data_IF_040481102776
#
_entry.id   IF_040481102776
#
_cell.length_a   1.000
_cell.length_b   1.000
_cell.length_c   1.000
_cell.angle_alpha   90.00
_cell.angle_beta   90.00
_cell.angle_gamma   90.00
#
_symmetry.space_group_name_H-M   'P 1'
#
loop_
_entity.id
_entity.type
_entity.pdbx_description
1 polymer ?
2 non-polymer ?
3 non-polymer ?
4 water ?
#
# COMPACT_ATOMS: atom_id res chain seq x y z
N UNK A 3 -0.02 18.14 -21.85
CA UNK A 3 -1.20 17.55 -22.55
C UNK A 3 -2.42 17.42 -21.63
N UNK A 4 -2.19 17.36 -20.30
CA UNK A 4 -3.28 17.17 -19.36
C UNK A 4 -4.14 18.41 -19.25
N UNK A 5 -5.47 18.22 -19.10
CA UNK A 5 -6.34 19.38 -18.88
C UNK A 5 -5.97 20.10 -17.59
N UNK A 6 -6.19 21.41 -17.56
CA UNK A 6 -5.91 22.20 -16.35
C UNK A 6 -6.87 21.86 -15.24
N UNK A 7 -8.06 21.40 -15.58
CA UNK A 7 -9.01 20.97 -14.59
C UNK A 7 -9.82 19.80 -15.10
N UNK A 8 -10.30 19.00 -14.15
CA UNK A 8 -11.11 17.85 -14.43
C UNK A 8 -12.19 17.78 -13.36
N UNK A 9 -13.39 17.39 -13.78
CA UNK A 9 -14.45 17.09 -12.83
C UNK A 9 -15.27 15.95 -13.40
N UNK A 10 -15.09 14.75 -12.85
CA UNK A 10 -15.75 13.56 -13.39
C UNK A 10 -17.25 13.55 -13.19
N UNK A 11 -17.75 14.44 -12.34
CA UNK A 11 -19.19 14.59 -12.18
C UNK A 11 -19.82 15.11 -13.47
N UNK A 12 -19.06 15.94 -14.19
CA UNK A 12 -19.51 16.49 -15.48
C UNK A 12 -19.73 15.42 -16.51
N UNK A 13 -19.02 14.29 -16.38
CA UNK A 13 -19.11 13.19 -17.32
C UNK A 13 -20.06 12.11 -16.84
N UNK A 14 -20.77 12.37 -15.75
CA UNK A 14 -21.76 11.44 -15.26
C UNK A 14 -21.16 10.17 -14.67
N UNK A 15 -19.92 10.28 -14.17
CA UNK A 15 -19.18 9.11 -13.67
C UNK A 15 -19.13 9.01 -12.16
N UNK A 16 -19.86 9.89 -11.47
CA UNK A 16 -19.86 9.92 -10.02
C UNK A 16 -21.27 9.79 -9.47
N UNK A 17 -21.48 8.81 -8.60
CA UNK A 17 -22.80 8.58 -8.02
C UNK A 17 -23.04 9.55 -6.88
N UNK A 18 -24.27 9.51 -6.36
CA UNK A 18 -24.61 10.35 -5.21
C UNK A 18 -23.69 10.10 -4.04
N UNK A 19 -23.45 11.15 -3.28
CA UNK A 19 -22.67 11.06 -2.05
C UNK A 19 -23.42 10.17 -1.07
N UNK A 20 -22.68 9.27 -0.43
CA UNK A 20 -23.24 8.36 0.53
C UNK A 20 -22.90 8.83 1.96
N UNK A 21 -23.58 8.22 2.92
CA UNK A 21 -23.46 8.55 4.32
C UNK A 21 -23.07 7.27 5.05
N UNK A 22 -21.83 7.21 5.52
CA UNK A 22 -21.36 5.99 6.17
C UNK A 22 -21.90 5.81 7.58
N UNK A 23 -22.37 6.89 8.20
CA UNK A 23 -22.84 6.80 9.57
C UNK A 23 -21.76 6.40 10.54
N UNK A 24 -22.14 5.60 11.54
CA UNK A 24 -21.24 5.20 12.61
C UNK A 24 -20.40 3.95 12.32
N UNK A 25 -20.31 3.57 11.05
CA UNK A 25 -19.53 2.42 10.62
C UNK A 25 -18.33 2.97 9.85
N UNK A 26 -17.13 2.51 10.20
CA UNK A 26 -15.89 3.00 9.58
C UNK A 26 -15.67 2.34 8.23
N UNK A 27 -16.53 2.69 7.28
CA UNK A 27 -16.56 2.04 5.97
C UNK A 27 -16.07 2.96 4.86
N UNK A 28 -15.38 4.03 5.21
CA UNK A 28 -14.90 4.98 4.20
C UNK A 28 -14.11 4.27 3.11
N UNK A 29 -13.29 3.31 3.52
CA UNK A 29 -12.49 2.52 2.60
C UNK A 29 -13.35 1.84 1.54
N UNK A 30 -14.51 1.34 1.96
CA UNK A 30 -15.41 0.63 1.07
C UNK A 30 -16.08 1.62 0.12
N UNK A 31 -16.49 2.77 0.65
CA UNK A 31 -17.06 3.81 -0.18
C UNK A 31 -16.06 4.31 -1.20
N UNK A 32 -14.82 4.53 -0.77
CA UNK A 32 -13.79 4.98 -1.68
C UNK A 32 -13.61 3.97 -2.81
N UNK A 33 -13.56 2.69 -2.46
CA UNK A 33 -13.33 1.65 -3.45
C UNK A 33 -14.49 1.57 -4.42
N UNK A 34 -15.73 1.53 -3.93
CA UNK A 34 -16.85 1.42 -4.87
C UNK A 34 -16.95 2.66 -5.73
N UNK A 35 -16.67 3.82 -5.17
CA UNK A 35 -16.71 5.05 -5.96
C UNK A 35 -15.79 5.01 -7.15
N UNK A 36 -14.57 4.51 -6.95
CA UNK A 36 -13.63 4.41 -8.05
C UNK A 36 -14.14 3.44 -9.09
N UNK A 37 -14.71 2.31 -8.64
CA UNK A 37 -15.18 1.29 -9.57
C UNK A 37 -16.43 1.77 -10.31
N UNK A 38 -17.28 2.53 -9.62
CA UNK A 38 -18.49 3.08 -10.26
C UNK A 38 -18.15 3.90 -11.49
N UNK A 39 -17.06 4.66 -11.43
CA UNK A 39 -16.67 5.49 -12.56
C UNK A 39 -16.23 4.60 -13.73
N UNK A 40 -15.44 3.58 -13.42
CA UNK A 40 -15.00 2.64 -14.45
C UNK A 40 -16.18 1.92 -15.09
N UNK A 41 -17.17 1.55 -14.28
CA UNK A 41 -18.36 0.90 -14.81
C UNK A 41 -19.10 1.80 -15.79
N UNK A 42 -19.22 3.07 -15.45
CA UNK A 42 -19.86 4.03 -16.33
C UNK A 42 -19.07 4.19 -17.62
N UNK A 43 -17.75 4.30 -17.49
CA UNK A 43 -16.91 4.45 -18.67
C UNK A 43 -17.02 3.26 -19.60
N UNK A 44 -17.15 2.05 -19.04
CA UNK A 44 -17.17 0.84 -19.85
C UNK A 44 -18.56 0.49 -20.40
N UNK A 45 -19.60 0.70 -19.59
CA UNK A 45 -20.95 0.29 -19.96
C UNK A 45 -21.93 1.42 -20.25
N UNK A 46 -21.56 2.64 -19.91
CA UNK A 46 -22.42 3.79 -20.14
C UNK A 46 -23.47 3.96 -19.05
N UNK A 47 -23.46 3.09 -18.04
CA UNK A 47 -24.46 3.13 -16.98
C UNK A 47 -23.82 3.53 -15.66
N UNK A 48 -24.43 4.50 -14.98
CA UNK A 48 -23.99 4.92 -13.68
C UNK A 48 -24.82 4.18 -12.64
N UNK A 49 -24.15 3.37 -11.83
CA UNK A 49 -24.81 2.52 -10.85
C UNK A 49 -24.04 2.54 -9.55
N UNK A 50 -24.72 2.84 -8.44
CA UNK A 50 -24.07 2.77 -7.15
C UNK A 50 -23.79 1.31 -6.81
N UNK A 51 -22.56 1.04 -6.36
CA UNK A 51 -22.14 -0.30 -6.02
C UNK A 51 -22.17 -0.49 -4.52
N UNK A 52 -22.19 -1.74 -4.07
CA UNK A 52 -22.46 -2.04 -2.69
C UNK A 52 -21.23 -1.94 -1.81
N UNK A 53 -21.09 -0.84 -1.08
CA UNK A 53 -20.11 -0.75 -0.02
C UNK A 53 -20.34 -1.83 1.04
N UNK A 54 -21.60 -2.16 1.32
CA UNK A 54 -21.90 -3.17 2.32
C UNK A 54 -21.32 -4.52 1.91
N UNK A 55 -21.39 -4.83 0.63
CA UNK A 55 -20.82 -6.07 0.10
C UNK A 55 -19.34 -6.15 0.49
N UNK A 56 -18.63 -5.04 0.39
CA UNK A 56 -17.21 -5.02 0.80
C UNK A 56 -17.05 -5.19 2.29
N UNK A 57 -17.82 -4.44 3.06
CA UNK A 57 -17.76 -4.54 4.52
C UNK A 57 -17.95 -5.99 4.99
N UNK A 58 -18.95 -6.66 4.42
CA UNK A 58 -19.34 -7.97 4.89
C UNK A 58 -18.49 -9.09 4.32
N UNK A 59 -17.92 -8.88 3.12
CA UNK A 59 -17.30 -9.98 2.37
C UNK A 59 -15.81 -9.83 2.16
N UNK A 60 -15.33 -8.60 2.05
CA UNK A 60 -13.89 -8.34 1.89
C UNK A 60 -13.33 -8.16 3.29
N UNK A 61 -13.13 -9.28 3.98
CA UNK A 61 -12.89 -9.29 5.40
C UNK A 61 -11.48 -9.77 5.72
N UNK A 62 -11.32 -10.73 6.62
CA UNK A 62 -10.01 -11.11 7.16
C UNK A 62 -9.01 -11.51 6.10
N UNK A 63 -9.46 -12.24 5.09
CA UNK A 63 -8.57 -12.70 4.02
C UNK A 63 -7.94 -11.52 3.27
N UNK A 64 -8.62 -10.37 3.31
CA UNK A 64 -8.17 -9.16 2.65
C UNK A 64 -7.57 -8.14 3.61
N UNK A 65 -7.37 -8.55 4.87
CA UNK A 65 -6.78 -7.67 5.87
C UNK A 65 -7.71 -6.59 6.37
N UNK A 66 -9.00 -6.73 6.07
CA UNK A 66 -9.99 -5.71 6.39
C UNK A 66 -10.81 -6.10 7.60
N UNK A 67 -11.42 -5.10 8.21
CA UNK A 67 -12.11 -5.26 9.47
C UNK A 67 -13.48 -4.57 9.45
N UNK A 68 -14.10 -4.54 8.27
CA UNK A 68 -15.48 -4.09 8.14
C UNK A 68 -15.65 -2.68 8.65
N UNK A 69 -16.54 -2.52 9.63
CA UNK A 69 -16.80 -1.21 10.19
C UNK A 69 -15.64 -0.65 11.00
N UNK A 70 -14.59 -1.44 11.17
CA UNK A 70 -13.38 -0.97 11.85
C UNK A 70 -12.22 -0.76 10.90
N UNK A 71 -12.52 -0.67 9.61
CA UNK A 71 -11.56 -0.20 8.63
C UNK A 71 -11.13 -1.26 7.64
N UNK A 72 -10.48 -0.80 6.59
CA UNK A 72 -9.98 -1.70 5.55
C UNK A 72 -9.14 -0.95 4.55
N UNK A 73 -8.75 -1.65 3.48
CA UNK A 73 -7.94 -1.07 2.41
C UNK A 73 -8.74 -1.03 1.12
N UNK A 74 -8.63 0.07 0.37
CA UNK A 74 -9.25 0.13 -0.95
C UNK A 74 -8.64 -0.88 -1.89
N UNK A 75 -7.32 -1.04 -1.85
CA UNK A 75 -6.66 -1.97 -2.75
C UNK A 75 -7.10 -3.41 -2.53
N UNK A 76 -7.22 -3.82 -1.27
CA UNK A 76 -7.57 -5.21 -1.01
C UNK A 76 -9.07 -5.42 -1.28
N UNK A 77 -9.85 -4.36 -1.14
CA UNK A 77 -11.24 -4.38 -1.60
C UNK A 77 -11.28 -4.65 -3.10
N UNK A 78 -10.44 -3.97 -3.88
CA UNK A 78 -10.42 -4.25 -5.31
C UNK A 78 -10.05 -5.71 -5.54
N UNK A 79 -9.06 -6.21 -4.81
CA UNK A 79 -8.66 -7.59 -5.03
C UNK A 79 -9.78 -8.56 -4.72
N UNK A 80 -10.56 -8.26 -3.68
CA UNK A 80 -11.73 -9.08 -3.36
C UNK A 80 -12.70 -9.12 -4.53
N UNK A 81 -12.92 -7.96 -5.15
CA UNK A 81 -13.86 -7.89 -6.27
C UNK A 81 -13.33 -8.74 -7.41
N UNK A 82 -12.03 -8.69 -7.64
CA UNK A 82 -11.40 -9.51 -8.66
C UNK A 82 -11.59 -10.99 -8.33
N UNK A 83 -11.20 -11.36 -7.10
CA UNK A 83 -11.24 -12.76 -6.66
C UNK A 83 -12.65 -13.30 -6.68
N UNK A 84 -13.58 -12.44 -6.31
CA UNK A 84 -14.99 -12.82 -6.17
C UNK A 84 -15.72 -12.86 -7.49
N UNK A 85 -15.11 -12.28 -8.51
CA UNK A 85 -15.68 -12.15 -9.85
C UNK A 85 -16.96 -11.34 -9.84
N UNK A 86 -17.03 -10.38 -8.92
CA UNK A 86 -18.14 -9.44 -8.93
C UNK A 86 -18.34 -8.68 -7.65
N UNK A 87 -19.12 -7.61 -7.75
CA UNK A 87 -19.65 -6.91 -6.61
C UNK A 87 -21.10 -6.57 -6.95
N UNK A 88 -21.96 -6.66 -5.95
CA UNK A 88 -23.38 -6.40 -6.10
C UNK A 88 -23.65 -4.91 -6.15
N UNK A 89 -24.80 -4.55 -6.69
CA UNK A 89 -25.26 -3.18 -6.67
C UNK A 89 -25.64 -2.76 -5.24
N UNK A 90 -25.57 -1.46 -5.01
CA UNK A 90 -26.03 -0.89 -3.75
C UNK A 90 -27.52 -1.19 -3.54
N UNK A 91 -28.31 -1.07 -4.59
CA UNK A 91 -29.75 -1.32 -4.48
C UNK A 91 -30.04 -2.74 -4.00
N UNK A 92 -29.27 -3.71 -4.49
CA UNK A 92 -29.47 -5.12 -4.17
C UNK A 92 -28.92 -5.53 -2.81
N UNK A 93 -27.92 -4.79 -2.34
CA UNK A 93 -27.17 -5.16 -1.15
C UNK A 93 -26.92 -3.85 -0.40
N UNK A 94 -27.98 -3.31 0.18
CA UNK A 94 -27.94 -1.98 0.74
C UNK A 94 -27.03 -1.80 1.96
N UNK A 95 -26.67 -0.56 2.18
CA UNK A 95 -25.76 -0.20 3.25
C UNK A 95 -26.49 -0.01 4.57
N UNK A 96 -26.05 -0.75 5.57
CA UNK A 96 -26.70 -0.79 6.87
C UNK A 96 -25.80 -0.25 7.99
N UNK A 97 -24.59 0.17 7.66
CA UNK A 97 -23.66 0.75 8.64
C UNK A 97 -23.43 -0.19 9.82
N UNK A 98 -23.27 -1.47 9.51
CA UNK A 98 -22.92 -2.46 10.51
C UNK A 98 -22.28 -3.64 9.82
N UNK A 99 -21.56 -4.44 10.58
CA UNK A 99 -20.96 -5.68 10.08
C UNK A 99 -22.04 -6.73 9.99
N UNK A 100 -22.13 -7.39 8.85
CA UNK A 100 -23.11 -8.44 8.61
C UNK A 100 -22.42 -9.65 8.04
N UNK A 101 -23.14 -10.77 8.00
CA UNK A 101 -22.64 -11.93 7.29
C UNK A 101 -22.58 -11.59 5.80
N UNK A 102 -21.65 -12.22 5.10
CA UNK A 102 -21.50 -12.00 3.67
C UNK A 102 -22.72 -12.56 2.96
N UNK A 103 -23.36 -11.70 2.18
CA UNK A 103 -24.60 -12.04 1.48
C UNK A 103 -24.45 -11.79 -0.02
N UNK A 104 -23.22 -11.80 -0.53
CA UNK A 104 -23.00 -11.63 -1.94
C UNK A 104 -23.80 -12.66 -2.72
N UNK A 105 -24.44 -12.20 -3.79
CA UNK A 105 -25.14 -13.08 -4.72
C UNK A 105 -24.84 -12.61 -6.13
N UNK A 106 -24.36 -13.52 -6.97
CA UNK A 106 -24.00 -13.15 -8.34
C UNK A 106 -25.20 -12.67 -9.17
N UNK A 107 -26.42 -13.04 -8.75
CA UNK A 107 -27.61 -12.58 -9.48
C UNK A 107 -27.80 -11.07 -9.36
N UNK A 108 -27.14 -10.47 -8.36
CA UNK A 108 -27.19 -9.03 -8.17
C UNK A 108 -25.89 -8.32 -8.55
N UNK A 109 -25.01 -9.02 -9.26
CA UNK A 109 -23.74 -8.43 -9.66
C UNK A 109 -23.99 -7.23 -10.56
N UNK A 110 -23.34 -6.13 -10.26
CA UNK A 110 -23.42 -4.94 -11.09
C UNK A 110 -22.08 -4.48 -11.67
N UNK A 111 -20.98 -5.05 -11.18
CA UNK A 111 -19.67 -4.72 -11.70
C UNK A 111 -18.69 -5.86 -11.44
N UNK A 112 -17.61 -5.82 -12.21
CA UNK A 112 -16.47 -6.70 -12.03
C UNK A 112 -15.24 -5.82 -11.96
N UNK A 113 -14.13 -6.42 -11.58
CA UNK A 113 -12.85 -5.73 -11.59
C UNK A 113 -11.84 -6.74 -12.09
N UNK A 114 -10.94 -6.33 -12.97
CA UNK A 114 -9.91 -7.24 -13.49
C UNK A 114 -8.52 -6.97 -12.93
N UNK A 115 -8.32 -5.75 -12.44
CA UNK A 115 -7.01 -5.34 -11.93
C UNK A 115 -7.16 -4.04 -11.17
N UNK A 116 -6.11 -3.66 -10.46
CA UNK A 116 -6.03 -2.33 -9.90
C UNK A 116 -4.58 -1.89 -9.94
N UNK A 117 -4.42 -0.59 -9.80
CA UNK A 117 -3.11 0.03 -9.92
C UNK A 117 -2.90 0.95 -8.76
N UNK A 118 -1.75 0.83 -8.10
CA UNK A 118 -1.36 1.73 -7.03
C UNK A 118 -0.34 2.71 -7.56
N UNK A 119 -0.61 3.99 -7.37
CA UNK A 119 0.26 5.04 -7.87
C UNK A 119 1.44 5.23 -6.93
N UNK A 120 2.56 5.75 -7.47
CA UNK A 120 3.74 5.96 -6.65
C UNK A 120 3.48 6.96 -5.55
N UNK A 121 4.11 6.72 -4.42
CA UNK A 121 3.89 7.49 -3.22
C UNK A 121 4.17 8.98 -3.38
N UNK A 122 3.19 9.81 -3.04
CA UNK A 122 3.39 11.25 -2.91
C UNK A 122 3.47 12.04 -4.18
N UNK A 123 3.28 11.37 -5.33
CA UNK A 123 3.48 12.01 -6.62
C UNK A 123 2.19 12.63 -7.12
N UNK A 124 2.02 13.93 -6.89
CA UNK A 124 0.78 14.61 -7.25
C UNK A 124 0.64 14.79 -8.75
N UNK A 125 1.77 14.86 -9.45
CA UNK A 125 1.73 14.91 -10.92
C UNK A 125 1.22 13.61 -11.52
N UNK A 126 1.62 12.49 -10.93
CA UNK A 126 1.17 11.20 -11.41
C UNK A 126 -0.32 11.02 -11.08
N UNK A 127 -0.71 11.48 -9.89
CA UNK A 127 -2.13 11.44 -9.52
C UNK A 127 -2.95 12.29 -10.49
N UNK A 128 -2.46 13.46 -10.85
CA UNK A 128 -3.15 14.31 -11.81
C UNK A 128 -3.37 13.57 -13.14
N UNK A 129 -2.32 12.92 -13.61
CA UNK A 129 -2.39 12.19 -14.88
C UNK A 129 -3.43 11.07 -14.80
N UNK A 130 -3.45 10.37 -13.68
CA UNK A 130 -4.41 9.28 -13.50
C UNK A 130 -5.84 9.80 -13.44
N UNK A 131 -6.05 10.89 -12.72
CA UNK A 131 -7.39 11.45 -12.63
C UNK A 131 -7.85 11.92 -14.01
N UNK A 132 -6.95 12.51 -14.78
CA UNK A 132 -7.30 12.98 -16.13
C UNK A 132 -7.55 11.82 -17.10
N UNK A 133 -6.70 10.82 -17.04
CA UNK A 133 -6.66 9.80 -18.11
C UNK A 133 -7.32 8.48 -17.79
N UNK A 134 -7.47 8.17 -16.51
CA UNK A 134 -8.07 6.90 -16.10
C UNK A 134 -9.44 7.07 -15.47
N UNK A 135 -9.56 8.01 -14.55
CA UNK A 135 -10.84 8.23 -13.86
C UNK A 135 -10.58 8.59 -12.41
N UNK A 136 -11.65 8.69 -11.62
CA UNK A 136 -11.52 8.92 -10.19
C UNK A 136 -10.58 7.93 -9.51
N UNK A 137 -9.84 8.42 -8.53
CA UNK A 137 -8.82 7.63 -7.87
C UNK A 137 -9.07 7.56 -6.38
N UNK A 138 -9.07 6.35 -5.85
CA UNK A 138 -9.20 6.14 -4.42
C UNK A 138 -7.97 6.62 -3.74
N UNK A 139 -8.14 7.39 -2.66
CA UNK A 139 -7.01 7.89 -1.89
C UNK A 139 -7.29 7.85 -0.42
N UNK A 140 -6.21 7.88 0.36
CA UNK A 140 -6.30 8.13 1.77
C UNK A 140 -5.91 9.57 2.06
N UNK A 141 -6.55 10.15 3.06
CA UNK A 141 -6.16 11.48 3.55
C UNK A 141 -6.11 11.48 5.06
N UNK A 142 -5.37 12.46 5.58
CA UNK A 142 -5.38 12.78 6.99
C UNK A 142 -6.57 13.69 7.23
N UNK A 143 -7.64 13.10 7.75
CA UNK A 143 -8.87 13.82 8.02
C UNK A 143 -9.10 13.94 9.52
N UNK A 144 -8.04 13.87 10.31
CA UNK A 144 -8.17 13.84 11.78
C UNK A 144 -8.36 15.21 12.40
N UNK A 145 -8.07 16.25 11.65
CA UNK A 145 -7.93 17.57 12.26
C UNK A 145 -9.29 18.21 12.33
N UNK A 146 -9.59 18.88 13.46
CA UNK A 146 -10.90 19.49 13.62
C UNK A 146 -11.37 20.35 12.44
N UNK A 147 -10.45 21.01 11.76
CA UNK A 147 -10.80 21.84 10.60
C UNK A 147 -11.44 21.03 9.48
N UNK A 148 -11.05 19.77 9.34
CA UNK A 148 -11.61 18.94 8.26
C UNK A 148 -13.12 18.80 8.41
N UNK A 149 -13.56 18.47 9.61
CA UNK A 149 -14.98 18.27 9.85
C UNK A 149 -15.81 19.52 9.59
N UNK A 150 -15.18 20.68 9.77
CA UNK A 150 -15.86 21.96 9.68
C UNK A 150 -15.73 22.64 8.32
N UNK A 151 -15.09 21.97 7.37
CA UNK A 151 -14.91 22.53 6.05
C UNK A 151 -16.26 22.84 5.40
N UNK A 152 -16.38 24.02 4.83
CA UNK A 152 -17.60 24.43 4.15
C UNK A 152 -17.37 24.80 2.71
N UNK A 153 -16.26 25.48 2.44
CA UNK A 153 -16.01 26.02 1.11
C UNK A 153 -14.55 26.41 0.92
N UNK A 154 -14.21 26.82 -0.30
CA UNK A 154 -12.84 27.22 -0.60
C UNK A 154 -11.96 26.01 -0.82
N UNK A 155 -10.66 26.22 -0.67
CA UNK A 155 -9.70 25.13 -0.79
C UNK A 155 -9.11 24.86 0.59
N UNK A 156 -9.27 23.64 1.02
CA UNK A 156 -8.84 23.22 2.35
C UNK A 156 -7.33 23.14 2.44
N UNK A 157 -6.78 23.92 3.37
CA UNK A 157 -5.37 23.86 3.69
C UNK A 157 -5.26 23.94 5.21
N UNK A 158 -4.66 22.91 5.79
CA UNK A 158 -4.50 22.79 7.24
C UNK A 158 -3.02 22.61 7.53
N UNK A 159 -2.37 23.64 8.08
CA UNK A 159 -0.96 23.52 8.44
C UNK A 159 -0.62 22.32 9.33
N UNK A 160 -1.56 21.86 10.13
CA UNK A 160 -1.31 20.72 11.01
C UNK A 160 -1.47 19.38 10.32
N UNK A 161 -1.84 19.39 9.04
CA UNK A 161 -2.06 18.14 8.35
C UNK A 161 -0.74 17.39 8.22
N UNK A 162 -0.86 16.08 8.11
CA UNK A 162 0.28 15.20 7.98
C UNK A 162 0.07 14.31 6.78
N UNK A 163 1.08 13.50 6.47
CA UNK A 163 0.95 12.47 5.46
C UNK A 163 0.55 11.12 6.04
N UNK A 164 0.15 11.10 7.31
CA UNK A 164 -0.35 9.90 7.95
C UNK A 164 -1.86 9.82 7.71
N UNK A 165 -2.26 9.01 6.76
CA UNK A 165 -3.67 9.00 6.33
C UNK A 165 -4.52 8.13 7.24
N UNK A 166 -5.77 8.53 7.42
CA UNK A 166 -6.68 7.80 8.30
C UNK A 166 -8.08 7.70 7.73
N UNK A 167 -8.28 8.15 6.49
CA UNK A 167 -9.61 8.28 5.95
C UNK A 167 -9.55 8.04 4.44
N UNK A 168 -10.45 7.19 3.95
CA UNK A 168 -10.49 6.83 2.55
C UNK A 168 -11.55 7.62 1.83
N UNK A 169 -11.16 8.25 0.73
CA UNK A 169 -12.03 9.14 -0.03
C UNK A 169 -11.73 8.94 -1.51
N UNK A 170 -12.38 9.72 -2.36
CA UNK A 170 -12.27 9.55 -3.80
C UNK A 170 -11.96 10.87 -4.46
N UNK A 171 -10.84 10.93 -5.16
CA UNK A 171 -10.52 12.11 -5.95
C UNK A 171 -11.27 12.00 -7.27
N UNK A 172 -12.19 12.93 -7.50
CA UNK A 172 -13.00 12.91 -8.72
C UNK A 172 -12.66 14.05 -9.67
N UNK A 173 -11.62 14.80 -9.36
CA UNK A 173 -11.23 15.90 -10.19
C UNK A 173 -10.14 16.72 -9.57
N UNK A 174 -9.82 17.82 -10.26
CA UNK A 174 -8.84 18.76 -9.78
C UNK A 174 -9.03 20.06 -10.53
N UNK A 175 -8.44 21.12 -10.01
CA UNK A 175 -8.57 22.42 -10.66
C UNK A 175 -7.89 23.49 -9.86
N UNK A 176 -8.33 24.73 -10.09
CA UNK A 176 -7.83 25.87 -9.36
C UNK A 176 -8.97 26.81 -9.07
N UNK A 177 -9.01 27.28 -7.83
CA UNK A 177 -10.04 28.20 -7.37
C UNK A 177 -9.33 29.36 -6.73
N UNK A 178 -9.50 30.54 -7.32
CA UNK A 178 -8.95 31.76 -6.76
C UNK A 178 -7.47 31.65 -6.46
N UNK A 179 -6.75 31.08 -7.42
CA UNK A 179 -5.30 30.97 -7.32
C UNK A 179 -4.82 29.80 -6.50
N UNK A 180 -5.74 29.00 -5.96
CA UNK A 180 -5.39 27.81 -5.17
C UNK A 180 -5.71 26.56 -5.93
N UNK A 181 -4.69 25.77 -6.23
CA UNK A 181 -4.88 24.48 -6.86
C UNK A 181 -5.50 23.53 -5.87
N UNK A 182 -6.43 22.69 -6.34
CA UNK A 182 -7.09 21.76 -5.46
C UNK A 182 -7.33 20.42 -6.14
N UNK A 183 -7.53 19.41 -5.28
CA UNK A 183 -8.10 18.14 -5.62
C UNK A 183 -9.56 18.16 -5.21
N UNK A 184 -10.44 17.66 -6.08
CA UNK A 184 -11.86 17.57 -5.78
C UNK A 184 -12.11 16.22 -5.19
N UNK A 185 -12.52 16.18 -3.92
CA UNK A 185 -12.63 14.96 -3.16
C UNK A 185 -14.07 14.68 -2.75
N UNK A 186 -14.54 13.50 -3.13
CA UNK A 186 -15.83 12.97 -2.71
C UNK A 186 -15.66 12.24 -1.39
N UNK A 187 -16.38 12.68 -0.38
CA UNK A 187 -16.36 12.06 0.94
C UNK A 187 -17.60 11.19 1.09
N UNK A 188 -17.69 10.46 2.20
CA UNK A 188 -18.82 9.59 2.49
C UNK A 188 -19.46 9.90 3.85
N UNK A 189 -19.53 11.20 4.17
CA UNK A 189 -20.21 11.65 5.36
C UNK A 189 -21.49 12.38 4.99
N UNK A 190 -22.06 12.00 3.85
CA UNK A 190 -23.34 12.57 3.42
C UNK A 190 -23.20 13.93 2.78
N UNK A 191 -24.33 14.45 2.29
CA UNK A 191 -24.38 15.75 1.65
C UNK A 191 -24.21 16.92 2.62
N UNK A 192 -24.35 16.70 3.93
CA UNK A 192 -24.16 17.77 4.92
C UNK A 192 -22.72 18.21 5.00
N UNK A 193 -21.82 17.26 4.72
CA UNK A 193 -20.41 17.54 4.83
C UNK A 193 -19.95 18.44 3.69
N UNK A 194 -19.16 19.46 4.01
CA UNK A 194 -18.51 20.29 3.01
C UNK A 194 -19.45 20.88 1.98
N UNK A 195 -19.07 20.79 0.71
CA UNK A 195 -19.87 21.29 -0.39
C UNK A 195 -20.63 20.13 -1.00
N UNK A 196 -21.82 19.89 -0.45
CA UNK A 196 -22.68 18.80 -0.89
C UNK A 196 -21.96 17.46 -0.88
N UNK A 197 -21.11 17.28 0.13
CA UNK A 197 -20.43 16.00 0.32
C UNK A 197 -19.00 15.98 -0.18
N UNK A 198 -18.59 17.09 -0.81
CA UNK A 198 -17.26 17.22 -1.39
C UNK A 198 -16.40 18.20 -0.62
N UNK A 199 -15.09 18.02 -0.75
CA UNK A 199 -14.12 18.96 -0.21
C UNK A 199 -13.04 19.19 -1.27
N UNK A 200 -12.68 20.45 -1.46
CA UNK A 200 -11.56 20.77 -2.33
C UNK A 200 -10.36 20.83 -1.43
N UNK A 201 -9.36 19.99 -1.70
CA UNK A 201 -8.18 19.90 -0.85
C UNK A 201 -6.95 20.41 -1.58
N UNK A 202 -6.07 21.10 -0.87
CA UNK A 202 -4.91 21.73 -1.51
C UNK A 202 -4.10 20.76 -2.36
N UNK A 203 -3.78 21.21 -3.57
CA UNK A 203 -3.02 20.42 -4.53
C UNK A 203 -1.70 21.10 -4.81
N UNK A 204 -0.66 20.28 -4.99
CA UNK A 204 0.70 20.73 -5.22
C UNK A 204 1.20 21.59 -4.07
N UNK A 205 0.79 21.22 -2.86
CA UNK A 205 1.25 21.85 -1.64
C UNK A 205 1.92 20.77 -0.78
N UNK A 206 2.86 20.06 -1.38
CA UNK A 206 3.67 19.10 -0.65
C UNK A 206 2.89 17.89 -0.18
N UNK A 207 2.06 17.33 -1.05
CA UNK A 207 1.29 16.14 -0.69
C UNK A 207 0.47 16.42 0.58
N UNK A 208 -0.29 17.48 0.50
CA UNK A 208 -1.03 18.01 1.63
C UNK A 208 -2.05 16.97 2.12
N UNK A 209 -2.01 16.73 3.44
CA UNK A 209 -2.85 15.73 4.10
C UNK A 209 -2.67 14.31 3.55
N UNK A 210 -1.55 14.08 2.88
CA UNK A 210 -1.28 12.75 2.34
C UNK A 210 -2.14 12.33 1.17
N UNK A 211 -2.75 13.29 0.50
CA UNK A 211 -3.73 12.95 -0.53
C UNK A 211 -3.14 12.06 -1.63
N UNK A 212 -1.85 12.23 -1.93
CA UNK A 212 -1.20 11.41 -2.96
C UNK A 212 -0.34 10.31 -2.39
N UNK A 213 -0.47 10.06 -1.09
CA UNK A 213 0.34 9.03 -0.44
C UNK A 213 0.00 7.66 -0.97
N UNK A 214 -1.29 7.32 -0.96
CA UNK A 214 -1.73 5.95 -1.30
C UNK A 214 -2.91 5.93 -2.28
N UNK A 215 -2.68 6.38 -3.51
CA UNK A 215 -3.73 6.37 -4.52
C UNK A 215 -3.81 5.05 -5.26
N UNK A 216 -5.03 4.65 -5.62
CA UNK A 216 -5.22 3.47 -6.44
C UNK A 216 -6.50 3.61 -7.24
N UNK A 217 -6.54 2.92 -8.37
CA UNK A 217 -7.76 2.86 -9.15
C UNK A 217 -7.90 1.47 -9.77
N UNK A 218 -9.15 1.01 -9.87
CA UNK A 218 -9.43 -0.28 -10.45
C UNK A 218 -9.71 -0.13 -11.93
N UNK A 219 -9.70 -1.25 -12.63
CA UNK A 219 -10.17 -1.30 -14.01
C UNK A 219 -11.08 -2.50 -14.14
N UNK A 220 -12.06 -2.39 -15.04
CA UNK A 220 -13.17 -3.35 -15.08
C UNK A 220 -12.72 -4.71 -15.58
N UNK B 4 8.71 -21.53 -14.27
CA UNK B 4 9.60 -20.98 -13.21
C UNK B 4 10.39 -22.09 -12.54
N UNK B 5 11.58 -21.76 -12.04
CA UNK B 5 12.32 -22.78 -11.32
C UNK B 5 11.57 -23.24 -10.07
N UNK B 6 11.75 -24.49 -9.69
CA UNK B 6 11.12 -25.03 -8.50
C UNK B 6 11.64 -24.41 -7.21
N UNK B 7 12.92 -24.00 -7.22
CA UNK B 7 13.56 -23.42 -6.07
C UNK B 7 14.46 -22.30 -6.50
N UNK B 8 14.53 -21.25 -5.68
CA UNK B 8 15.42 -20.12 -5.91
C UNK B 8 16.04 -19.72 -4.58
N UNK B 9 17.32 -19.36 -4.60
CA UNK B 9 17.99 -18.80 -3.42
C UNK B 9 18.97 -17.73 -3.87
N UNK B 10 18.58 -16.47 -3.68
CA UNK B 10 19.37 -15.34 -4.17
C UNK B 10 20.72 -15.21 -3.49
N UNK B 11 20.89 -15.89 -2.36
CA UNK B 11 22.19 -15.92 -1.70
C UNK B 11 23.23 -16.60 -2.56
N UNK B 12 22.79 -17.57 -3.37
CA UNK B 12 23.69 -18.30 -4.27
C UNK B 12 24.22 -17.40 -5.38
N UNK B 13 23.46 -16.32 -5.66
CA UNK B 13 23.76 -15.36 -6.71
C UNK B 13 24.61 -14.20 -6.19
N UNK B 14 24.93 -14.21 -4.91
CA UNK B 14 25.75 -13.16 -4.33
C UNK B 14 25.01 -11.85 -4.17
N UNK B 15 23.68 -11.92 -4.07
CA UNK B 15 22.82 -10.74 -4.05
C UNK B 15 22.24 -10.41 -2.68
N UNK B 16 22.69 -11.08 -1.63
CA UNK B 16 22.14 -10.89 -0.30
C UNK B 16 23.27 -10.62 0.68
N UNK B 17 23.14 -9.53 1.44
CA UNK B 17 24.19 -9.15 2.39
C UNK B 17 24.04 -9.92 3.70
N UNK B 18 24.96 -9.64 4.62
CA UNK B 18 24.91 -10.20 5.95
C UNK B 18 23.57 -9.85 6.61
N UNK B 19 23.12 -10.75 7.47
CA UNK B 19 21.95 -10.49 8.27
C UNK B 19 22.27 -9.37 9.25
N UNK B 20 21.32 -8.46 9.40
CA UNK B 20 21.47 -7.32 10.29
C UNK B 20 20.65 -7.54 11.56
N UNK B 21 20.99 -6.76 12.58
CA UNK B 21 20.36 -6.84 13.87
C UNK B 21 19.75 -5.47 14.17
N UNK B 22 18.42 -5.37 14.13
CA UNK B 22 17.77 -4.06 14.32
C UNK B 22 17.80 -3.60 15.79
N UNK B 23 17.95 -4.53 16.71
CA UNK B 23 17.97 -4.20 18.13
C UNK B 23 16.63 -3.65 18.59
N UNK B 24 16.68 -2.66 19.47
CA UNK B 24 15.47 -2.13 20.10
C UNK B 24 14.68 -1.15 19.22
N UNK B 25 15.15 -0.91 18.01
CA UNK B 25 14.56 0.05 17.09
C UNK B 25 13.72 -0.70 16.07
N UNK B 26 12.48 -0.25 15.88
CA UNK B 26 11.55 -0.92 14.97
C UNK B 26 11.80 -0.51 13.54
N UNK B 27 12.96 -0.96 13.03
CA UNK B 27 13.46 -0.56 11.72
C UNK B 27 13.36 -1.70 10.69
N UNK B 28 12.55 -2.70 10.97
CA UNK B 28 12.41 -3.86 10.07
C UNK B 28 12.05 -3.40 8.66
N UNK B 29 11.16 -2.42 8.57
CA UNK B 29 10.78 -1.85 7.27
C UNK B 29 11.99 -1.31 6.48
N UNK B 30 12.90 -0.66 7.18
CA UNK B 30 14.08 -0.07 6.56
C UNK B 30 15.03 -1.18 6.09
N UNK B 31 15.21 -2.19 6.91
CA UNK B 31 16.06 -3.33 6.54
C UNK B 31 15.48 -4.08 5.38
N UNK B 32 14.17 -4.25 5.38
CA UNK B 32 13.51 -4.93 4.27
C UNK B 32 13.77 -4.16 2.98
N UNK B 33 13.62 -2.85 3.03
CA UNK B 33 13.77 -2.03 1.86
C UNK B 33 15.20 -2.04 1.35
N UNK B 34 16.16 -1.84 2.24
CA UNK B 34 17.54 -1.83 1.80
C UNK B 34 17.95 -3.21 1.27
N UNK B 35 17.50 -4.28 1.89
CA UNK B 35 17.82 -5.60 1.37
C UNK B 35 17.34 -5.81 -0.05
N UNK B 36 16.12 -5.36 -0.35
CA UNK B 36 15.62 -5.48 -1.71
C UNK B 36 16.50 -4.69 -2.69
N UNK B 37 16.88 -3.48 -2.30
CA UNK B 37 17.67 -2.63 -3.19
C UNK B 37 19.11 -3.15 -3.31
N UNK B 38 19.64 -3.74 -2.24
CA UNK B 38 20.99 -4.33 -2.28
C UNK B 38 21.10 -5.35 -3.38
N UNK B 39 20.07 -6.18 -3.54
CA UNK B 39 20.09 -7.17 -4.61
C UNK B 39 20.10 -6.52 -5.98
N UNK B 40 19.27 -5.49 -6.18
CA UNK B 40 19.23 -4.80 -7.46
C UNK B 40 20.56 -4.12 -7.76
N UNK B 41 21.16 -3.52 -6.74
CA UNK B 41 22.47 -2.90 -6.89
C UNK B 41 23.51 -3.91 -7.35
N UNK B 42 23.49 -5.11 -6.76
CA UNK B 42 24.41 -6.16 -7.18
C UNK B 42 24.16 -6.54 -8.64
N UNK B 43 22.89 -6.71 -8.99
CA UNK B 43 22.53 -7.07 -10.36
C UNK B 43 22.99 -6.01 -11.35
N UNK B 44 22.91 -4.74 -10.99
CA UNK B 44 23.25 -3.67 -11.92
C UNK B 44 24.75 -3.40 -12.01
N UNK B 45 25.44 -3.43 -10.88
CA UNK B 45 26.84 -2.98 -10.79
C UNK B 45 27.84 -4.08 -10.50
N UNK B 46 27.37 -5.25 -10.10
CA UNK B 46 28.25 -6.33 -9.66
C UNK B 46 28.82 -6.19 -8.27
N UNK B 47 28.42 -5.14 -7.54
CA UNK B 47 28.91 -4.91 -6.18
C UNK B 47 27.83 -5.27 -5.18
N UNK B 48 28.20 -6.03 -4.16
CA UNK B 48 27.32 -6.31 -3.04
C UNK B 48 27.69 -5.37 -1.89
N UNK B 49 26.78 -4.45 -1.57
CA UNK B 49 27.06 -3.38 -0.63
C UNK B 49 25.89 -3.26 0.30
N UNK B 50 26.11 -3.36 1.60
CA UNK B 50 25.04 -3.11 2.55
C UNK B 50 24.68 -1.64 2.47
N UNK B 51 23.38 -1.38 2.31
CA UNK B 51 22.88 -0.01 2.23
C UNK B 51 22.36 0.47 3.57
N UNK B 52 22.26 1.79 3.72
CA UNK B 52 22.04 2.38 5.03
C UNK B 52 20.57 2.35 5.46
N UNK B 53 20.25 1.38 6.31
CA UNK B 53 18.93 1.37 6.94
C UNK B 53 18.74 2.63 7.80
N UNK B 54 19.83 3.11 8.39
CA UNK B 54 19.76 4.29 9.23
C UNK B 54 19.35 5.53 8.45
N UNK B 55 19.86 5.63 7.23
CA UNK B 55 19.51 6.70 6.32
C UNK B 55 18.00 6.71 6.13
N UNK B 56 17.38 5.55 5.99
CA UNK B 56 15.92 5.50 5.87
C UNK B 56 15.24 5.93 7.16
N UNK B 57 15.68 5.35 8.27
CA UNK B 57 15.12 5.67 9.59
C UNK B 57 15.14 7.18 9.83
N UNK B 58 16.28 7.81 9.52
CA UNK B 58 16.46 9.23 9.84
C UNK B 58 15.86 10.19 8.83
N UNK B 59 15.72 9.75 7.57
CA UNK B 59 15.42 10.66 6.47
C UNK B 59 14.10 10.38 5.78
N UNK B 60 13.71 9.12 5.68
CA UNK B 60 12.40 8.77 5.12
C UNK B 60 11.42 8.78 6.27
N UNK B 61 11.06 9.99 6.69
CA UNK B 61 10.32 10.19 7.91
C UNK B 61 8.89 10.66 7.63
N UNK B 62 8.45 11.76 8.24
CA UNK B 62 7.03 12.16 8.22
C UNK B 62 6.47 12.35 6.82
N UNK B 63 7.27 12.91 5.92
CA UNK B 63 6.83 13.14 4.55
C UNK B 63 6.51 11.83 3.86
N UNK B 64 7.09 10.74 4.36
CA UNK B 64 6.89 9.40 3.79
C UNK B 64 5.96 8.52 4.62
N UNK B 65 5.29 9.13 5.59
CA UNK B 65 4.38 8.41 6.46
C UNK B 65 5.05 7.48 7.45
N UNK B 66 6.37 7.63 7.59
CA UNK B 66 7.15 6.75 8.42
C UNK B 66 7.48 7.38 9.76
N UNK B 67 7.85 6.52 10.71
CA UNK B 67 8.05 6.92 12.10
C UNK B 67 9.33 6.34 12.68
N UNK B 68 10.33 6.12 11.83
CA UNK B 68 11.67 5.74 12.25
C UNK B 68 11.64 4.44 13.03
N UNK B 69 12.11 4.50 14.28
CA UNK B 69 12.14 3.32 15.12
C UNK B 69 10.75 2.85 15.57
N UNK B 70 9.72 3.61 15.24
CA UNK B 70 8.34 3.21 15.50
C UNK B 70 7.60 2.78 14.24
N UNK B 71 8.34 2.44 13.19
CA UNK B 71 7.76 1.78 12.03
C UNK B 71 7.71 2.61 10.78
N UNK B 72 7.47 1.94 9.66
CA UNK B 72 7.40 2.62 8.39
C UNK B 72 7.00 1.68 7.28
N UNK B 73 7.05 2.15 6.04
CA UNK B 73 6.69 1.37 4.88
C UNK B 73 7.90 1.16 3.96
N UNK B 74 8.06 -0.05 3.45
CA UNK B 74 9.09 -0.30 2.46
C UNK B 74 8.86 0.50 1.18
N UNK B 75 7.61 0.61 0.74
CA UNK B 75 7.30 1.30 -0.49
C UNK B 75 7.67 2.78 -0.39
N UNK B 76 7.31 3.40 0.72
CA UNK B 76 7.56 4.83 0.86
C UNK B 76 9.06 5.07 1.10
N UNK B 77 9.74 4.09 1.68
CA UNK B 77 11.20 4.11 1.72
C UNK B 77 11.78 4.13 0.31
N UNK B 78 11.31 3.25 -0.56
CA UNK B 78 11.77 3.28 -1.95
C UNK B 78 11.54 4.64 -2.57
N UNK B 79 10.36 5.22 -2.34
CA UNK B 79 10.04 6.50 -2.98
C UNK B 79 10.95 7.60 -2.44
N UNK B 80 11.28 7.55 -1.15
CA UNK B 80 12.29 8.47 -0.61
C UNK B 80 13.59 8.35 -1.38
N UNK B 81 14.06 7.13 -1.59
CA UNK B 81 15.34 6.95 -2.28
C UNK B 81 15.23 7.55 -3.69
N UNK B 82 14.09 7.34 -4.34
CA UNK B 82 13.85 7.92 -5.66
C UNK B 82 13.89 9.45 -5.59
N UNK B 83 13.07 10.02 -4.70
CA UNK B 83 12.97 11.48 -4.56
C UNK B 83 14.32 12.09 -4.18
N UNK B 84 15.03 11.40 -3.30
CA UNK B 84 16.27 11.90 -2.77
C UNK B 84 17.44 11.73 -3.73
N UNK B 85 17.24 10.94 -4.77
CA UNK B 85 18.25 10.64 -5.78
C UNK B 85 19.43 9.88 -5.18
N UNK B 86 19.16 9.12 -4.13
CA UNK B 86 20.19 8.26 -3.55
C UNK B 86 19.94 7.78 -2.16
N UNK B 87 20.71 6.74 -1.80
CA UNK B 87 20.81 6.25 -0.43
C UNK B 87 22.29 5.99 -0.16
N UNK B 88 22.73 6.25 1.05
CA UNK B 88 24.12 6.08 1.42
C UNK B 88 24.40 4.63 1.76
N UNK B 89 25.68 4.25 1.71
CA UNK B 89 26.10 2.94 2.15
C UNK B 89 25.92 2.82 3.64
N UNK B 90 25.73 1.61 4.12
CA UNK B 90 25.73 1.33 5.54
C UNK B 90 27.07 1.74 6.16
N UNK B 91 28.15 1.51 5.44
CA UNK B 91 29.48 1.83 5.95
C UNK B 91 29.61 3.32 6.28
N UNK B 92 29.07 4.15 5.41
CA UNK B 92 29.18 5.60 5.55
C UNK B 92 28.16 6.19 6.52
N UNK B 93 27.06 5.48 6.71
CA UNK B 93 25.94 5.97 7.48
C UNK B 93 25.42 4.78 8.29
N UNK B 94 26.19 4.39 9.32
CA UNK B 94 25.93 3.15 10.02
C UNK B 94 24.69 3.17 10.90
N UNK B 95 24.26 1.96 11.25
CA UNK B 95 23.03 1.75 11.97
C UNK B 95 23.24 1.87 13.47
N UNK B 96 22.45 2.73 14.08
CA UNK B 96 22.58 3.05 15.50
C UNK B 96 21.37 2.64 16.32
N UNK B 97 20.35 2.08 15.67
CA UNK B 97 19.15 1.61 16.37
C UNK B 97 18.50 2.71 17.21
N UNK B 98 18.47 3.91 16.64
CA UNK B 98 17.76 5.03 17.23
C UNK B 98 17.41 6.05 16.17
N UNK B 99 16.45 6.91 16.49
CA UNK B 99 16.05 7.98 15.60
C UNK B 99 17.07 9.10 15.68
N UNK B 100 17.53 9.58 14.52
CA UNK B 100 18.48 10.70 14.47
C UNK B 100 18.02 11.68 13.41
N UNK B 101 18.57 12.89 13.44
CA UNK B 101 18.31 13.84 12.37
C UNK B 101 18.85 13.25 11.07
N UNK B 102 18.26 13.65 9.97
CA UNK B 102 18.71 13.17 8.67
C UNK B 102 20.13 13.64 8.41
N UNK B 103 21.02 12.69 8.12
CA UNK B 103 22.42 13.00 7.84
C UNK B 103 22.85 12.50 6.47
N UNK B 104 21.88 12.32 5.57
CA UNK B 104 22.19 11.93 4.21
C UNK B 104 23.18 12.89 3.59
N UNK B 105 24.14 12.34 2.87
CA UNK B 105 25.07 13.12 2.09
C UNK B 105 25.29 12.40 0.77
N UNK B 106 25.13 13.11 -0.34
CA UNK B 106 25.30 12.51 -1.67
C UNK B 106 26.73 12.00 -1.88
N UNK B 107 27.67 12.56 -1.13
CA UNK B 107 29.05 12.11 -1.29
C UNK B 107 29.25 10.66 -0.84
N UNK B 108 28.28 10.14 -0.09
CA UNK B 108 28.31 8.76 0.38
C UNK B 108 27.28 7.87 -0.33
N UNK B 109 26.72 8.38 -1.40
CA UNK B 109 25.71 7.64 -2.16
C UNK B 109 26.27 6.29 -2.61
N UNK B 110 25.54 5.22 -2.30
CA UNK B 110 25.91 3.88 -2.79
C UNK B 110 24.89 3.28 -3.75
N UNK B 111 23.67 3.83 -3.81
CA UNK B 111 22.66 3.31 -4.72
C UNK B 111 21.64 4.39 -5.04
N UNK B 112 20.92 4.15 -6.12
CA UNK B 112 19.78 4.94 -6.51
C UNK B 112 18.61 4.00 -6.67
N UNK B 113 17.44 4.58 -6.86
CA UNK B 113 16.24 3.83 -7.16
C UNK B 113 15.45 4.66 -8.17
N UNK B 114 14.97 4.02 -9.23
CA UNK B 114 14.19 4.72 -10.24
C UNK B 114 12.70 4.49 -10.11
N UNK B 115 12.32 3.38 -9.49
CA UNK B 115 10.92 2.98 -9.39
C UNK B 115 10.80 1.84 -8.42
N UNK B 116 9.57 1.57 -8.02
CA UNK B 116 9.25 0.34 -7.31
C UNK B 116 7.92 -0.18 -7.81
N UNK B 117 7.71 -1.46 -7.55
CA UNK B 117 6.53 -2.14 -8.00
C UNK B 117 5.89 -2.85 -6.83
N UNK B 118 4.59 -2.63 -6.67
CA UNK B 118 3.80 -3.31 -5.65
C UNK B 118 3.04 -4.43 -6.31
N UNK B 119 3.20 -5.64 -5.81
CA UNK B 119 2.57 -6.79 -6.41
C UNK B 119 1.11 -6.85 -5.95
N UNK B 120 0.25 -7.50 -6.73
CA UNK B 120 -1.16 -7.60 -6.36
C UNK B 120 -1.39 -8.39 -5.08
N UNK B 121 -2.37 -7.95 -4.31
CA UNK B 121 -2.64 -8.50 -3.02
C UNK B 121 -2.88 -10.00 -3.02
N UNK B 122 -2.11 -10.72 -2.22
CA UNK B 122 -2.38 -12.11 -1.90
C UNK B 122 -1.98 -13.13 -2.94
N UNK B 123 -1.34 -12.69 -4.03
CA UNK B 123 -1.06 -13.58 -5.15
C UNK B 123 0.32 -14.21 -4.99
N UNK B 124 0.36 -15.41 -4.43
CA UNK B 124 1.66 -16.08 -4.22
C UNK B 124 2.32 -16.52 -5.51
N UNK B 125 1.52 -16.78 -6.54
CA UNK B 125 2.08 -17.10 -7.85
C UNK B 125 2.81 -15.91 -8.45
N UNK B 126 2.26 -14.71 -8.29
CA UNK B 126 2.89 -13.51 -8.79
C UNK B 126 4.15 -13.22 -7.99
N UNK B 127 4.08 -13.44 -6.68
CA UNK B 127 5.25 -13.30 -5.84
C UNK B 127 6.36 -14.27 -6.27
N UNK B 128 5.99 -15.50 -6.59
CA UNK B 128 6.98 -16.49 -7.01
C UNK B 128 7.66 -16.02 -8.28
N UNK B 129 6.89 -15.53 -9.23
CA UNK B 129 7.45 -15.04 -10.48
C UNK B 129 8.44 -13.89 -10.24
N UNK B 130 8.09 -12.97 -9.35
CA UNK B 130 8.94 -11.82 -9.09
C UNK B 130 10.23 -12.27 -8.41
N UNK B 131 10.10 -13.17 -7.46
CA UNK B 131 11.29 -13.68 -6.79
C UNK B 131 12.18 -14.41 -7.79
N UNK B 132 11.58 -15.18 -8.68
CA UNK B 132 12.37 -15.90 -9.69
C UNK B 132 13.06 -14.96 -10.67
N UNK B 133 12.33 -13.95 -11.13
CA UNK B 133 12.76 -13.18 -12.32
C UNK B 133 13.24 -11.76 -12.07
N UNK B 134 12.88 -11.19 -10.92
CA UNK B 134 13.24 -9.82 -10.62
C UNK B 134 14.29 -9.73 -9.53
N UNK B 135 14.08 -10.46 -8.44
CA UNK B 135 15.01 -10.42 -7.31
C UNK B 135 14.26 -10.58 -6.02
N UNK B 136 14.98 -10.45 -4.90
CA UNK B 136 14.34 -10.45 -3.60
C UNK B 136 13.25 -9.40 -3.50
N UNK B 137 12.18 -9.75 -2.79
CA UNK B 137 10.99 -8.92 -2.69
C UNK B 137 10.72 -8.59 -1.23
N UNK B 138 10.54 -7.29 -0.96
CA UNK B 138 10.15 -6.83 0.36
C UNK B 138 8.72 -7.24 0.63
N UNK B 139 8.46 -7.80 1.81
CA UNK B 139 7.12 -8.20 2.16
C UNK B 139 6.85 -7.87 3.62
N UNK B 140 5.56 -7.76 3.94
CA UNK B 140 5.11 -7.73 5.32
C UNK B 140 4.59 -9.09 5.69
N UNK B 141 4.78 -9.48 6.94
CA UNK B 141 4.19 -10.69 7.47
C UNK B 141 3.56 -10.41 8.80
N UNK B 142 2.61 -11.26 9.16
CA UNK B 142 2.09 -11.29 10.51
C UNK B 142 3.08 -12.06 11.38
N UNK B 143 3.86 -11.31 12.16
CA UNK B 143 4.84 -11.90 13.09
C UNK B 143 4.40 -11.75 14.54
N UNK B 144 3.11 -11.50 14.76
CA UNK B 144 2.59 -11.21 16.10
C UNK B 144 2.08 -12.47 16.75
N UNK B 145 2.92 -13.51 16.74
CA UNK B 145 2.61 -14.78 17.39
C UNK B 145 3.89 -15.32 17.98
N UNK B 146 3.82 -15.89 19.20
CA UNK B 146 5.02 -16.40 19.85
C UNK B 146 5.83 -17.37 19.01
N UNK B 147 5.17 -18.17 18.18
CA UNK B 147 5.85 -19.14 17.35
C UNK B 147 6.86 -18.48 16.42
N UNK B 148 6.60 -17.24 16.01
CA UNK B 148 7.52 -16.56 15.12
C UNK B 148 8.82 -16.25 15.87
N UNK B 149 8.68 -15.70 17.07
CA UNK B 149 9.83 -15.38 17.92
C UNK B 149 10.61 -16.62 18.33
N UNK B 150 9.89 -17.73 18.52
CA UNK B 150 10.50 -18.99 18.97
C UNK B 150 10.98 -19.88 17.84
N UNK B 151 10.78 -19.44 16.60
CA UNK B 151 11.13 -20.24 15.46
C UNK B 151 12.61 -20.56 15.45
N UNK B 152 12.93 -21.83 15.18
CA UNK B 152 14.31 -22.28 15.09
C UNK B 152 14.67 -22.85 13.73
N UNK B 153 13.81 -23.68 13.16
CA UNK B 153 14.12 -24.34 11.90
C UNK B 153 12.90 -24.95 11.25
N UNK B 154 13.06 -25.27 9.97
CA UNK B 154 12.02 -25.94 9.22
C UNK B 154 11.07 -24.94 8.59
N UNK B 155 9.93 -25.43 8.13
CA UNK B 155 8.96 -24.59 7.47
C UNK B 155 7.97 -24.11 8.51
N UNK B 156 7.98 -22.80 8.72
CA UNK B 156 7.11 -22.16 9.70
C UNK B 156 5.66 -22.15 9.25
N UNK B 157 4.80 -22.67 10.12
CA UNK B 157 3.37 -22.61 9.91
C UNK B 157 2.74 -22.31 11.26
N UNK B 158 1.92 -21.27 11.32
CA UNK B 158 1.23 -20.87 12.51
C UNK B 158 -0.28 -20.85 12.25
N UNK B 159 -1.03 -21.79 12.86
CA UNK B 159 -2.47 -21.85 12.63
C UNK B 159 -3.21 -20.54 12.92
N UNK B 160 -2.71 -19.73 13.84
CA UNK B 160 -3.38 -18.50 14.21
C UNK B 160 -2.91 -17.31 13.38
N UNK B 161 -2.07 -17.54 12.38
CA UNK B 161 -1.62 -16.44 11.54
C UNK B 161 -2.77 -15.80 10.80
N UNK B 162 -2.62 -14.51 10.54
CA UNK B 162 -3.61 -13.73 9.83
C UNK B 162 -2.95 -13.10 8.62
N UNK B 163 -3.74 -12.40 7.82
CA UNK B 163 -3.20 -11.66 6.68
C UNK B 163 -2.89 -10.23 7.03
N UNK B 164 -3.07 -9.87 8.30
CA UNK B 164 -2.72 -8.53 8.74
C UNK B 164 -1.27 -8.49 9.19
N UNK B 165 -0.49 -7.82 8.36
CA UNK B 165 0.96 -7.80 8.52
C UNK B 165 1.43 -6.70 9.47
N UNK B 166 2.54 -6.97 10.14
CA UNK B 166 3.08 -6.05 11.13
C UNK B 166 4.59 -6.12 11.22
N UNK B 167 5.24 -6.74 10.24
CA UNK B 167 6.68 -6.97 10.31
C UNK B 167 7.21 -7.07 8.89
N UNK B 168 8.24 -6.27 8.60
CA UNK B 168 8.78 -6.18 7.26
C UNK B 168 10.03 -7.03 7.16
N UNK B 169 10.04 -7.88 6.15
CA UNK B 169 11.13 -8.82 5.91
C UNK B 169 11.39 -8.91 4.40
N UNK B 170 12.27 -9.80 3.99
CA UNK B 170 12.70 -9.83 2.60
C UNK B 170 12.66 -11.26 2.14
N UNK B 171 11.90 -11.52 1.08
CA UNK B 171 11.89 -12.85 0.50
C UNK B 171 13.07 -12.95 -0.45
N UNK B 172 13.99 -13.85 -0.15
CA UNK B 172 15.18 -14.00 -0.96
C UNK B 172 15.20 -15.33 -1.70
N UNK B 173 14.09 -16.06 -1.66
CA UNK B 173 14.05 -17.32 -2.36
C UNK B 173 12.79 -18.08 -2.03
N UNK B 174 12.70 -19.28 -2.59
CA UNK B 174 11.62 -20.18 -2.28
C UNK B 174 12.07 -21.59 -2.60
N UNK B 175 11.35 -22.56 -2.08
CA UNK B 175 11.68 -23.93 -2.35
C UNK B 175 10.72 -24.84 -1.62
N UNK B 176 11.18 -26.05 -1.33
CA UNK B 176 10.38 -26.97 -0.55
C UNK B 176 11.28 -27.84 0.28
N UNK B 177 10.78 -28.21 1.44
CA UNK B 177 11.49 -29.08 2.35
C UNK B 177 10.71 -30.38 2.36
N UNK B 178 11.22 -31.38 1.64
CA UNK B 178 10.50 -32.63 1.44
C UNK B 178 9.07 -32.36 1.01
N UNK B 179 8.91 -31.52 0.00
CA UNK B 179 7.58 -31.19 -0.52
C UNK B 179 6.82 -30.09 0.21
N UNK B 180 7.20 -29.77 1.46
CA UNK B 180 6.58 -28.66 2.20
C UNK B 180 7.12 -27.35 1.64
N UNK B 181 6.28 -26.65 0.89
CA UNK B 181 6.74 -25.47 0.17
C UNK B 181 6.94 -24.29 1.11
N UNK B 182 7.96 -23.50 0.82
CA UNK B 182 8.29 -22.36 1.66
C UNK B 182 8.79 -21.18 0.87
N UNK B 183 8.69 -20.02 1.51
CA UNK B 183 9.38 -18.80 1.12
C UNK B 183 10.61 -18.67 1.99
N UNK B 184 11.76 -18.37 1.40
CA UNK B 184 12.97 -18.15 2.18
C UNK B 184 13.05 -16.68 2.54
N UNK B 185 13.02 -16.37 3.82
CA UNK B 185 12.87 -15.02 4.31
C UNK B 185 14.08 -14.60 5.15
N UNK B 186 14.66 -13.46 4.79
CA UNK B 186 15.71 -12.83 5.55
C UNK B 186 15.06 -11.89 6.55
N UNK B 187 15.31 -12.10 7.82
CA UNK B 187 14.84 -11.22 8.88
C UNK B 187 15.96 -10.26 9.26
N UNK B 188 15.66 -9.29 10.11
CA UNK B 188 16.64 -8.33 10.62
C UNK B 188 16.72 -8.37 12.14
N UNK B 189 16.62 -9.59 12.68
CA UNK B 189 16.75 -9.83 14.12
C UNK B 189 18.08 -10.48 14.47
N UNK B 190 19.07 -10.28 13.62
CA UNK B 190 20.40 -10.79 13.88
C UNK B 190 20.55 -12.24 13.48
N UNK B 191 21.79 -12.71 13.56
CA UNK B 191 22.11 -14.01 13.04
C UNK B 191 21.77 -15.17 13.96
N UNK B 192 21.25 -14.88 15.15
CA UNK B 192 20.82 -15.93 16.07
C UNK B 192 19.33 -16.25 15.97
N UNK B 193 18.57 -15.43 15.26
CA UNK B 193 17.16 -15.71 15.04
C UNK B 193 17.01 -16.84 14.03
N UNK B 194 16.13 -17.78 14.32
CA UNK B 194 15.76 -18.79 13.34
C UNK B 194 16.94 -19.53 12.74
N UNK B 195 16.94 -19.66 11.42
CA UNK B 195 18.00 -20.37 10.71
C UNK B 195 19.11 -19.38 10.37
N UNK B 196 19.90 -19.04 11.39
CA UNK B 196 20.98 -18.08 11.25
C UNK B 196 20.53 -16.79 10.58
N UNK B 197 19.37 -16.31 11.01
CA UNK B 197 18.85 -15.02 10.59
C UNK B 197 17.69 -15.11 9.63
N UNK B 198 17.45 -16.32 9.13
CA UNK B 198 16.43 -16.60 8.13
C UNK B 198 15.29 -17.40 8.71
N UNK B 199 14.14 -17.29 8.06
CA UNK B 199 12.99 -18.13 8.40
C UNK B 199 12.38 -18.63 7.11
N UNK B 200 12.10 -19.93 7.04
CA UNK B 200 11.38 -20.49 5.92
C UNK B 200 9.91 -20.54 6.30
N UNK B 201 9.09 -19.82 5.54
CA UNK B 201 7.68 -19.62 5.87
C UNK B 201 6.81 -20.32 4.84
N UNK B 202 5.74 -20.92 5.32
CA UNK B 202 4.85 -21.71 4.47
C UNK B 202 4.41 -20.97 3.22
N UNK B 203 4.55 -21.64 2.08
CA UNK B 203 4.21 -21.09 0.77
C UNK B 203 3.05 -21.88 0.19
N UNK B 204 2.20 -21.17 -0.55
CA UNK B 204 1.00 -21.75 -1.16
C UNK B 204 0.11 -22.42 -0.12
N UNK B 205 0.01 -21.78 1.05
CA UNK B 205 -0.89 -22.16 2.12
C UNK B 205 -1.83 -21.01 2.42
N UNK B 206 -2.44 -20.46 1.38
CA UNK B 206 -3.48 -19.46 1.54
C UNK B 206 -2.97 -18.13 2.02
N UNK B 207 -1.86 -17.68 1.44
CA UNK B 207 -1.27 -16.41 1.83
C UNK B 207 -0.97 -16.43 3.33
N UNK B 208 -0.23 -17.45 3.73
CA UNK B 208 0.04 -17.70 5.13
C UNK B 208 0.79 -16.54 5.76
N UNK B 209 0.28 -16.06 6.89
CA UNK B 209 0.83 -14.91 7.60
C UNK B 209 0.90 -13.65 6.74
N UNK B 210 0.10 -13.60 5.68
CA UNK B 210 0.05 -12.42 4.83
C UNK B 210 1.32 -12.15 4.05
N UNK B 211 2.12 -13.19 3.82
CA UNK B 211 3.41 -12.98 3.18
C UNK B 211 3.28 -12.36 1.78
N UNK B 212 2.18 -12.67 1.09
CA UNK B 212 1.92 -12.10 -0.24
C UNK B 212 0.92 -10.94 -0.20
N UNK B 213 0.62 -10.43 0.99
CA UNK B 213 -0.33 -9.34 1.11
C UNK B 213 0.21 -8.05 0.52
N UNK B 214 1.43 -7.68 0.91
CA UNK B 214 1.99 -6.40 0.47
C UNK B 214 3.45 -6.50 0.03
N UNK B 215 3.67 -7.18 -1.11
CA UNK B 215 5.02 -7.32 -1.62
C UNK B 215 5.43 -6.16 -2.52
N UNK B 216 6.69 -5.77 -2.47
CA UNK B 216 7.16 -4.77 -3.38
C UNK B 216 8.62 -4.98 -3.67
N UNK B 217 9.07 -4.49 -4.82
CA UNK B 217 10.49 -4.50 -5.11
C UNK B 217 10.89 -3.26 -5.87
N UNK B 218 12.09 -2.76 -5.60
CA UNK B 218 12.62 -1.58 -6.27
C UNK B 218 13.41 -1.96 -7.52
N UNK B 219 13.65 -0.98 -8.37
CA UNK B 219 14.60 -1.12 -9.46
C UNK B 219 15.50 0.10 -9.49
N UNK B 220 16.73 -0.08 -9.96
CA UNK B 220 17.78 0.92 -9.75
C UNK B 220 17.62 2.20 -10.57
X LIG C 1 -7.57 2.01 9.07
X LIG C 1 -7.42 1.29 8.08
X LIG C 1 -7.50 -0.17 8.26
X LIG C 1 -8.00 -0.66 9.32
X LIG C 1 -8.08 -1.99 9.49
X LIG C 1 -7.64 -2.75 8.57
X LIG C 1 -7.15 -2.25 7.52
X LIG C 1 -7.06 -0.98 7.37
X LIG C 1 -7.57 1.77 6.84
X LIG C 1 -7.98 3.13 6.49
X LIG C 1 -7.04 4.17 7.09
X LIG C 1 -8.03 3.27 4.95
X LIG C 1 -6.68 2.95 4.30
X LIG C 1 -8.57 4.62 4.45
X LIG C 1 -9.39 3.25 7.02
X LIG C 1 -10.24 2.32 6.62
X LIG C 1 -11.45 2.67 7.25
X LIG C 1 -9.84 4.34 7.92
X LIG C 1 -11.20 3.83 8.00
X LIG C 1 -12.22 4.41 8.69
X LIG C 1 -12.97 5.33 8.08
X LIG C 1 -12.30 6.59 7.65
X LIG C 1 -14.19 5.22 7.97
X LIG C 1 -12.57 3.93 10.07
X LIG C 1 -11.43 3.39 10.88
X LIG C 1 -11.73 2.94 12.10
X LIG C 1 -10.64 2.38 13.00
X LIG D 1 -3.84 -0.07 9.38
X LIG D 1 -3.50 0.87 8.35
X LIG D 1 -3.67 2.23 8.76
X LIG D 1 -2.79 3.14 7.93
X LIG D 1 -3.09 2.98 6.54
X LIG D 1 -2.11 3.55 5.68
X LIG D 1 -2.27 2.98 4.27
X LIG D 1 -1.11 2.22 3.93
X LIG D 1 -1.41 0.94 3.39
X LIG D 1 -0.14 0.15 3.16
X LIG D 1 -0.36 -1.18 3.64
X LIG D 1 0.74 -1.78 4.33
X LIG D 1 0.20 -2.88 5.22
X LIG D 1 0.20 -2.41 6.57
X LIG D 1 -0.65 -3.14 7.43
X LIG D 1 -0.90 -2.32 8.69
X LIG D 1 0.34 -1.95 9.29
X LIG D 1 0.76 -0.61 9.05
X LIG D 1 -0.05 0.39 9.88
X LIG D 1 -0.57 -0.24 11.05
X LIG E 1 3.94 -0.46 11.47
X LIG E 1 4.09 0.06 10.37
X LIG E 1 4.11 1.53 10.27
X LIG E 1 4.23 2.23 11.33
X LIG E 1 4.25 3.56 11.26
X LIG E 1 4.15 4.13 10.14
X LIG E 1 4.07 3.42 9.09
X LIG E 1 4.00 2.14 9.16
X LIG E 1 4.64 -0.61 9.34
X LIG E 1 5.14 -1.99 9.39
X LIG E 1 4.01 -2.95 9.80
X LIG E 1 5.70 -2.38 8.01
X LIG E 1 4.67 -2.23 6.89
X LIG E 1 6.35 -3.77 8.00
X LIG E 1 6.29 -1.96 10.38
X LIG E 1 7.26 -1.07 10.12
X LIG E 1 8.17 -1.27 11.19
X LIG E 1 6.38 -2.84 11.58
X LIG E 1 7.66 -2.27 12.02
X LIG E 1 8.38 -2.65 13.11
X LIG E 1 9.29 -3.61 12.96
X LIG E 1 8.79 -4.99 12.71
X LIG E 1 10.48 -3.39 13.20
X LIG E 1 8.32 -1.84 14.38
X LIG E 1 6.94 -1.50 14.87
X LIG E 1 6.86 -0.61 15.85
X LIG E 1 5.53 -0.18 16.41
#
# INVERSE_FOLDING_TARGET
NRILPDSVDWREKGCVTEVKYQGSCGACWAFSAVGALEAQLKLKTGKLVSLSAQNLVDCSTEKYGNKGCNGGFMTTAFQYIIDNKGIDSDASYPYKAMDQKCQYDSKYRAATCSKYTELPYGREDVLKEAVANKGPVSVGVDARHPSFFLYRSGVYYEPSCTQNVNHGVLVVGYGDLNGKEYWLVKNSWGHNFGEEGYIRMARNKGNHCGIASFPSYPEI
NRILPDSVDWREKGCVTEVKYQGSCGACWAFSAVGALEAQLKLKTGKLVSLSAQNLVDCSTEKYGNKGCNGGFMTTAFQYIIDNKGIDSDASYPYKAMDQKCQYDSKYRAATCSKYTELPYGREDVLKEAVANKGPVSVGVDARHPSFFLYRSGVYYEPSCTQNVNHGVLVVGYGDLNGKEYWLVKNSWGHNFGEEGYIRMARNKGNHCGIASFPSYPEI
H7J O25 C18 C19 C24 C23 C22 C21 C20 N17 C14 C16 C15 C27 C26 C12 N11 N10 C13 N C4 C2 C O C5 C7 C8 C9
P15 C13 O6 C12 C11 O5 C10 C9 O4 C8 C7 O3 C6 C5 O2 C4 C3 O1 C2 C1 OXT
H7J O25 C18 C19 C24 C23 C22 C21 C20 N17 C14 C16 C15 C27 C26 C12 N11 N10 C13 N C4 C2 C O C5 C7 C8 C9
#
